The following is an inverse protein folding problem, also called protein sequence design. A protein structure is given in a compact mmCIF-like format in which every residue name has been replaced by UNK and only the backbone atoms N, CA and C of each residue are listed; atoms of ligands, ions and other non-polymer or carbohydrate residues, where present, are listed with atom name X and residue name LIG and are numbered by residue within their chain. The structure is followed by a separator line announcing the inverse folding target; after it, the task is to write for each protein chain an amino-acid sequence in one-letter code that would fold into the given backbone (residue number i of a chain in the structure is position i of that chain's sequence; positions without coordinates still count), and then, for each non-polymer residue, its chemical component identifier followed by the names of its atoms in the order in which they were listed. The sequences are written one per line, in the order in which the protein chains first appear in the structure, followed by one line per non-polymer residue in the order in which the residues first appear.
data_IF_502932402262
#
_entry.id   IF_502932402262
#
_cell.length_a   1.000
_cell.length_b   1.000
_cell.length_c   1.000
_cell.angle_alpha   90.00
_cell.angle_beta   90.00
_cell.angle_gamma   90.00
#
_symmetry.space_group_name_H-M   'P 1'
#
loop_
_entity.id
_entity.type
_entity.pdbx_description
1 polymer ?
#
# COMPACT_ATOMS: atom_id res chain seq x y z
N UNK A 1 -36.14 -12.93 -17.46
CA UNK A 1 -36.22 -11.18 -18.42
C UNK A 1 -34.85 -10.88 -17.25
N UNK A 2 -35.11 -10.77 -15.86
CA UNK A 2 -34.22 -9.88 -15.07
C UNK A 2 -32.90 -10.69 -15.17
N UNK A 3 -33.30 -11.87 -14.64
CA UNK A 3 -31.85 -12.58 -14.58
C UNK A 3 -30.87 -13.12 -15.55
N UNK A 4 -31.99 -13.07 -16.95
CA UNK A 4 -31.03 -13.29 -18.29
C UNK A 4 -30.14 -12.07 -18.72
N UNK A 5 -30.95 -10.41 -18.61
CA UNK A 5 -30.07 -9.30 -18.29
C UNK A 5 -29.11 -9.49 -17.11
N UNK A 6 -29.03 -9.93 -15.86
CA UNK A 6 -28.04 -9.64 -15.43
C UNK A 6 -26.59 -10.72 -15.52
N UNK A 7 -27.13 -11.76 -16.21
CA UNK A 7 -26.21 -12.77 -16.90
C UNK A 7 -25.42 -11.71 -18.29
N UNK A 8 -26.69 -11.25 -18.80
CA UNK A 8 -25.71 -10.96 -20.21
C UNK A 8 -24.64 -9.14 -19.47
N UNK A 9 -24.84 -9.22 -18.84
CA UNK A 9 -24.07 -7.80 -18.15
C UNK A 9 -23.34 -8.44 -17.15
N UNK A 10 -22.60 -9.38 -17.03
CA UNK A 10 -21.62 -10.28 -16.09
C UNK A 10 -20.02 -9.93 -16.76
N UNK A 11 -20.25 -9.89 -18.26
CA UNK A 11 -19.00 -10.12 -19.25
C UNK A 11 -18.14 -8.43 -18.68
N UNK A 12 -18.86 -7.45 -19.22
CA UNK A 12 -18.17 -6.15 -18.40
C UNK A 12 -17.53 -6.76 -17.17
N UNK A 13 -18.19 -6.70 -15.78
CA UNK A 13 -17.31 -6.75 -14.56
C UNK A 13 -16.56 -7.48 -14.82
N UNK A 14 -16.24 -8.58 -15.45
CA UNK A 14 -15.01 -10.03 -15.31
C UNK A 14 -14.05 -9.37 -16.30
N UNK A 15 -14.42 -8.83 -17.26
CA UNK A 15 -13.43 -8.03 -18.52
C UNK A 15 -12.91 -6.70 -17.63
N UNK A 16 -13.70 -5.94 -17.18
CA UNK A 16 -13.09 -4.50 -16.09
C UNK A 16 -12.27 -4.93 -15.00
N UNK A 17 -12.45 -5.77 -13.70
CA UNK A 17 -11.64 -6.76 -13.11
C UNK A 17 -10.25 -7.59 -13.84
N UNK A 18 -10.44 -8.51 -14.59
CA UNK A 18 -9.04 -8.93 -14.99
C UNK A 18 -8.39 -8.05 -16.16
N UNK A 19 -8.90 -6.65 -16.79
CA UNK A 19 -8.06 -5.46 -17.13
C UNK A 19 -7.41 -5.00 -16.39
N UNK A 20 -8.39 -4.67 -15.13
CA UNK A 20 -7.36 -4.02 -13.98
C UNK A 20 -6.00 -5.12 -13.25
N UNK A 21 -6.53 -6.34 -13.18
CA UNK A 21 -5.57 -7.16 -12.83
C UNK A 21 -4.83 -7.23 -13.54
N UNK A 22 -4.79 -7.30 -14.94
CA UNK A 22 -3.64 -7.56 -16.40
C UNK A 22 -2.73 -6.42 -16.01
N UNK A 23 -3.15 -5.20 -16.07
CA UNK A 23 -2.07 -4.05 -15.63
C UNK A 23 -1.88 -4.49 -14.81
N UNK A 24 -1.51 -4.32 -13.75
CA UNK A 24 -0.63 -4.90 -12.32
C UNK A 24 0.23 -6.07 -12.55
N UNK A 25 0.06 -7.15 -13.52
CA UNK A 25 0.84 -8.13 -13.89
C UNK A 25 2.48 -7.39 -15.17
N UNK A 26 1.27 -6.48 -15.74
CA UNK A 26 2.08 -6.30 -17.16
C UNK A 26 3.37 -5.30 -16.75
N UNK A 27 2.62 -4.19 -15.51
CA UNK A 27 3.60 -2.80 -15.45
C UNK A 27 4.46 -3.19 -14.39
N UNK A 28 3.72 -3.96 -13.23
CA UNK A 28 4.62 -4.64 -12.02
C UNK A 28 5.89 -5.13 -12.12
N UNK A 29 7.73 -4.68 -12.35
CA UNK A 29 8.81 -5.26 -12.16
C UNK A 29 8.92 -6.08 -10.95
N UNK A 30 8.69 -6.50 -10.13
CA UNK A 30 9.07 -7.27 -8.93
C UNK A 30 7.81 -7.94 -8.26
N UNK A 31 6.60 -7.93 -8.73
CA UNK A 31 5.63 -8.77 -7.94
C UNK A 31 5.34 -10.10 -8.30
N UNK A 32 6.34 -10.88 -8.98
CA UNK A 32 6.10 -12.27 -9.21
C UNK A 32 7.06 -13.09 -7.64
N UNK A 33 8.29 -12.81 -7.84
CA UNK A 33 8.67 -12.95 -6.18
C UNK A 33 7.74 -13.37 -5.15
N UNK A 34 6.91 -12.74 -4.89
CA UNK A 34 6.14 -12.44 -3.46
C UNK A 34 4.72 -13.68 -3.93
N UNK A 35 4.88 -14.15 -4.62
CA UNK A 35 4.09 -14.83 -5.09
C UNK A 35 4.68 -16.56 -4.73
N UNK A 36 3.26 -17.70 -5.22
CA UNK A 36 3.43 -18.98 -5.09
C UNK A 36 4.06 -19.17 -6.74
N UNK A 37 4.37 -18.82 -7.72
CA UNK A 37 4.63 -18.98 -8.90
C UNK A 37 6.30 -19.53 -8.78
N UNK A 38 7.15 -18.92 -8.16
CA UNK A 38 8.94 -19.40 -8.12
C UNK A 38 8.40 -20.89 -7.56
N UNK A 39 7.44 -21.50 -6.51
CA UNK A 39 7.65 -22.99 -6.41
C UNK A 39 6.96 -23.80 -7.34
N UNK A 40 5.85 -23.04 -8.11
CA UNK A 40 5.50 -23.62 -9.46
C UNK A 40 6.55 -24.16 -10.17
N UNK A 41 7.07 -22.68 -10.83
CA UNK A 41 7.63 -23.23 -12.09
C UNK A 41 9.18 -22.31 -12.06
N UNK A 42 9.80 -22.35 -10.96
CA UNK A 42 11.24 -22.32 -10.92
C UNK A 42 10.94 -20.72 -11.07
N UNK A 43 12.32 -19.67 -10.06
CA UNK A 43 12.11 -18.84 -9.84
C UNK A 43 12.76 -18.19 -10.98
N UNK A 44 13.98 -18.52 -11.94
CA UNK A 44 13.89 -18.18 -13.54
C UNK A 44 12.96 -18.13 -14.50
N UNK A 45 11.52 -18.81 -13.91
CA UNK A 45 10.15 -18.64 -14.96
C UNK A 45 9.41 -18.22 -14.74
N UNK A 46 9.28 -17.38 -13.11
CA UNK A 46 8.48 -17.32 -12.53
C UNK A 46 7.55 -15.57 -13.02
N UNK A 47 8.85 -14.43 -12.98
CA UNK A 47 8.25 -13.45 -13.63
C UNK A 47 7.76 -13.76 -15.01
N UNK A 48 8.69 -14.41 -16.33
CA UNK A 48 7.86 -14.44 -17.77
C UNK A 48 6.37 -15.39 -17.30
N UNK A 49 6.11 -16.18 -16.48
CA UNK A 49 5.12 -17.15 -16.35
C UNK A 49 3.80 -16.05 -15.86
N UNK A 50 4.12 -14.98 -14.68
CA UNK A 50 3.28 -14.09 -14.31
C UNK A 50 3.16 -13.10 -15.10
N UNK A 51 3.88 -12.37 -15.91
CA UNK A 51 3.14 -11.78 -17.10
C UNK A 51 2.48 -12.42 -18.74
N UNK A 52 3.02 -13.57 -18.27
CA UNK A 52 2.38 -14.94 -19.47
C UNK A 52 0.67 -14.50 -19.06
N UNK A 53 0.84 -14.92 -18.03
CA UNK A 53 -0.86 -14.86 -17.17
C UNK A 53 -1.46 -13.33 -17.62
N UNK A 54 -0.52 -12.69 -17.34
CA UNK A 54 -1.18 -10.97 -17.08
C UNK A 54 -1.69 -10.85 -18.65
N UNK A 55 -1.48 -11.09 -19.65
CA UNK A 55 -1.47 -11.16 -21.15
C UNK A 55 -2.50 -11.81 -21.36
N UNK A 56 -2.49 -13.20 -20.83
CA UNK A 56 -4.03 -14.33 -20.98
C UNK A 56 -5.03 -13.57 -20.57
N UNK A 57 -4.99 -12.85 -19.28
CA UNK A 57 -6.08 -11.77 -18.51
C UNK A 57 -6.39 -10.63 -19.63
N UNK A 58 -4.99 -9.83 -19.92
CA UNK A 58 -5.88 -8.71 -21.05
C UNK A 58 -6.88 -9.41 -22.73
N UNK A 59 -6.22 -10.49 -22.78
CA UNK A 59 -6.93 -11.15 -23.89
C UNK A 59 -8.38 -11.54 -24.10
N UNK A 60 -8.55 -12.44 -22.78
CA UNK A 60 -10.06 -12.37 -22.36
C UNK A 60 -11.03 -11.21 -21.56
N UNK A 61 -9.99 -10.14 -21.34
CA UNK A 61 -10.93 -9.11 -20.64
C UNK A 61 -11.47 -8.14 -22.23
N UNK A 62 -10.33 -7.85 -22.84
CA UNK A 62 -10.95 -7.63 -24.24
C UNK A 62 -11.56 -8.02 -25.03
N UNK A 63 -11.64 -9.73 -24.99
CA UNK A 63 -12.87 -10.35 -25.91
C UNK A 63 -14.03 -10.08 -25.13
N UNK A 64 -13.99 -10.39 -23.82
CA UNK A 64 -15.46 -10.05 -22.98
C UNK A 64 -16.16 -8.88 -23.38
N UNK A 65 -15.24 -7.65 -23.68
CA UNK A 65 -15.47 -6.33 -23.51
C UNK A 65 -15.67 -5.63 -24.67
N UNK A 66 -15.40 -6.49 -25.49
CA UNK A 66 -15.81 -6.14 -27.54
C UNK A 66 -16.44 -7.01 -28.09
N UNK A 67 -17.69 -6.17 -28.81
CA UNK A 67 -18.42 -7.04 -29.62
C UNK A 67 -17.63 -7.61 -30.76
N UNK A 68 -18.31 -8.39 -30.87
CA UNK A 68 -19.20 -9.51 -30.70
C UNK A 68 -18.79 -10.54 -29.69
N UNK A 69 -19.52 -11.21 -28.61
CA UNK A 69 -18.86 -11.55 -27.09
C UNK A 69 -19.60 -13.15 -27.45
N UNK A 70 -18.74 -14.15 -27.74
CA UNK A 70 -19.37 -15.58 -27.55
C UNK A 70 -18.65 -16.13 -26.45
N UNK A 71 -19.58 -17.40 -26.52
CA UNK A 71 -20.19 -17.99 -25.47
C UNK A 71 -18.47 -18.55 -25.40
N UNK A 72 -17.74 -18.90 -25.82
CA UNK A 72 -16.07 -19.19 -25.25
C UNK A 72 -15.31 -18.23 -24.74
N UNK A 73 -16.10 -17.01 -24.69
CA UNK A 73 -15.07 -15.96 -23.99
C UNK A 73 -15.24 -15.96 -22.40
N UNK A 74 -16.71 -16.48 -22.53
CA UNK A 74 -17.00 -17.35 -21.53
C UNK A 74 -16.89 -18.15 -20.64
N UNK A 75 -16.78 -18.91 -21.03
CA UNK A 75 -15.96 -20.45 -21.09
C UNK A 75 -14.20 -20.01 -20.49
N UNK A 76 -13.51 -18.96 -21.59
CA UNK A 76 -12.56 -19.22 -21.25
C UNK A 76 -12.03 -17.60 -19.87
N UNK A 77 -13.39 -17.46 -19.27
CA UNK A 77 -13.18 -17.03 -18.20
C UNK A 77 -13.47 -17.60 -16.92
N UNK A 78 -14.10 -18.55 -16.95
CA UNK A 78 -14.62 -19.63 -16.02
C UNK A 78 -13.13 -20.40 -15.92
N UNK A 79 -12.46 -21.10 -16.80
CA UNK A 79 -11.49 -21.75 -16.98
C UNK A 79 -10.15 -20.94 -16.45
N UNK A 80 -10.02 -19.47 -16.29
CA UNK A 80 -9.12 -18.94 -16.07
C UNK A 80 -9.59 -18.61 -14.43
N UNK A 81 -10.71 -18.06 -14.08
CA UNK A 81 -10.63 -18.22 -12.39
C UNK A 81 -10.99 -19.59 -12.22
N UNK A 82 -11.24 -20.71 -12.67
CA UNK A 82 -11.02 -22.00 -12.41
C UNK A 82 -9.76 -22.05 -11.20
N UNK A 83 -8.49 -22.12 -12.59
CA UNK A 83 -7.75 -22.09 -12.72
C UNK A 83 -6.66 -21.01 -11.33
N UNK A 84 -7.17 -19.64 -11.16
CA UNK A 84 -7.12 -19.18 -10.29
C UNK A 84 -7.28 -19.03 -9.27
N UNK A 85 -8.63 -19.78 -8.64
CA UNK A 85 -9.35 -20.43 -7.52
C UNK A 85 -8.03 -21.70 -6.75
N UNK A 86 -7.91 -22.84 -8.12
CA UNK A 86 -7.15 -23.61 -7.82
C UNK A 86 -5.62 -23.41 -7.39
N UNK A 87 -5.26 -22.07 -8.13
CA UNK A 87 -3.93 -21.59 -7.76
C UNK A 87 -3.86 -20.79 -5.99
N UNK A 88 -4.78 -20.11 -5.60
CA UNK A 88 -5.10 -19.30 -4.83
C UNK A 88 -5.34 -20.52 -3.38
N UNK A 89 -5.35 -21.64 -3.12
CA UNK A 89 -5.78 -22.99 -2.53
C UNK A 89 -4.65 -23.43 -2.28
N UNK A 90 -4.04 -23.55 -3.74
CA UNK A 90 -2.15 -24.18 -3.79
C UNK A 90 -1.28 -23.61 -3.05
N UNK A 91 -1.37 -22.04 -3.06
CA UNK A 91 -0.44 -20.78 -2.54
C UNK A 91 -0.76 -20.76 -0.92
N UNK A 92 -1.78 -21.10 -0.10
CA UNK A 92 -2.43 -21.19 0.85
C UNK A 92 -2.08 -22.21 1.57
N UNK A 93 -2.10 -23.44 0.63
CA UNK A 93 -1.45 -25.10 1.56
C UNK A 93 0.07 -25.07 1.46
N UNK A 94 0.61 -24.73 0.57
CA UNK A 94 2.52 -24.64 -0.02
C UNK A 94 3.09 -23.65 0.28
N UNK A 95 2.78 -22.60 0.33
CA UNK A 95 3.73 -21.32 0.25
C UNK A 95 2.61 -20.32 1.00
N UNK A 96 1.88 -20.75 2.50
CA UNK A 96 0.92 -19.38 3.01
C UNK A 96 1.60 -18.24 3.35
N UNK A 97 2.50 -17.54 2.95
CA UNK A 97 3.03 -16.52 2.99
C UNK A 97 3.17 -15.67 1.44
N UNK A 98 2.91 -16.45 0.46
CA UNK A 98 2.69 -15.89 -0.63
C UNK A 98 1.67 -15.11 -1.01
N UNK A 99 1.52 -13.78 -1.55
CA UNK A 99 0.80 -12.74 -2.07
C UNK A 99 -0.53 -13.90 -3.17
N UNK A 100 -1.52 -13.26 -3.19
CA UNK A 100 -2.20 -13.61 -4.12
C UNK A 100 -2.15 -13.04 -5.62
N UNK A 101 -1.34 -11.97 -5.92
CA UNK A 101 -1.09 -11.78 -7.22
C UNK A 101 -1.91 -11.36 -8.44
N UNK A 102 -2.85 -10.82 -8.00
CA UNK A 102 -4.24 -10.28 -8.35
C UNK A 102 -3.82 -8.68 -8.96
N UNK A 103 -3.65 -8.00 -7.72
CA UNK A 103 -3.01 -6.59 -7.85
C UNK A 103 -1.79 -6.20 -7.64
N UNK A 104 -0.98 -6.40 -8.51
CA UNK A 104 0.29 -5.67 -8.44
C UNK A 104 1.33 -5.90 -6.92
N UNK A 105 1.83 -5.17 -6.31
CA UNK A 105 3.55 -5.42 -5.64
C UNK A 105 2.43 -5.57 -4.03
N UNK A 106 1.46 -6.19 -3.69
CA UNK A 106 0.42 -6.20 -2.45
C UNK A 106 1.71 -7.64 -1.89
N UNK A 107 1.86 -6.88 -0.70
CA UNK A 107 2.80 -8.19 0.35
C UNK A 107 1.89 -9.23 1.22
N UNK A 108 0.72 -8.87 1.09
CA UNK A 108 -0.69 -9.86 2.19
C UNK A 108 -0.11 -10.57 1.25
N UNK A 109 -0.10 -11.86 2.46
CA UNK A 109 -0.80 -13.18 2.49
C UNK A 109 -2.45 -13.39 2.19
N UNK A 110 -2.18 -14.93 1.27
CA UNK A 110 -3.41 -15.07 0.71
C UNK A 110 -4.23 -15.15 2.01
N UNK A 111 -5.57 -14.99 2.14
CA UNK A 111 -6.26 -14.33 3.74
C UNK A 111 -7.72 -15.13 2.78
N UNK A 112 -8.47 -15.58 3.34
CA UNK A 112 -10.28 -15.27 3.27
C UNK A 112 -11.02 -14.51 2.29
N UNK A 113 -10.43 -13.18 2.48
CA UNK A 113 -11.16 -11.89 1.95
C UNK A 113 -10.67 -12.76 0.22
N UNK A 114 -9.38 -12.90 -0.23
CA UNK A 114 -8.68 -13.24 -2.07
C UNK A 114 -9.78 -14.41 -1.91
N UNK A 115 -9.78 -15.64 -1.48
CA UNK A 115 -10.75 -16.62 -1.62
C UNK A 115 -12.42 -16.39 -2.29
N UNK A 116 -12.46 -15.59 -0.86
CA UNK A 116 -13.85 -14.98 -1.35
C UNK A 116 -13.69 -14.43 -2.63
N UNK A 117 -13.11 -13.00 -2.95
CA UNK A 117 -13.31 -13.40 -4.10
C UNK A 117 -12.78 -13.81 -5.48
N UNK A 118 -12.18 -14.59 -5.30
CA UNK A 118 -12.05 -15.62 -6.45
C UNK A 118 -13.50 -16.57 -6.47
N UNK A 119 -14.14 -16.47 -5.43
CA UNK A 119 -15.97 -17.44 -5.55
C UNK A 119 -16.19 -16.92 -6.08
N UNK A 120 -16.40 -15.14 -5.59
CA UNK A 120 -17.87 -14.25 -6.43
C UNK A 120 -17.56 -14.61 -8.23
N UNK A 121 -15.73 -14.36 -8.44
CA UNK A 121 -15.59 -13.88 -9.89
C UNK A 121 -15.71 -15.21 -10.32
N UNK A 122 -15.97 -16.57 -9.89
CA UNK A 122 -15.96 -17.62 -10.53
C UNK A 122 -17.84 -17.64 -10.55
N UNK A 123 -18.91 -16.85 -9.91
CA UNK A 123 -20.05 -17.14 -9.56
C UNK A 123 -20.06 -16.40 -10.39
N UNK A 124 -19.79 -14.80 -11.26
CA UNK A 124 -19.73 -13.91 -11.68
C UNK A 124 -19.74 -15.01 -13.24
N UNK A 125 -18.50 -15.88 -13.66
CA UNK A 125 -18.08 -16.12 -14.71
C UNK A 125 -19.13 -17.21 -15.16
N UNK A 126 -19.60 -18.13 -14.52
CA UNK A 126 -20.72 -18.92 -14.43
C UNK A 126 -21.60 -18.34 -15.00
N UNK A 127 -22.48 -17.22 -13.90
CA UNK A 127 -23.65 -16.63 -14.76
C UNK A 127 -23.50 -16.31 -15.88
N UNK A 128 -22.43 -15.47 -16.34
CA UNK A 128 -21.83 -15.19 -17.71
C UNK A 128 -22.39 -16.49 -19.11
N UNK A 129 -22.35 -17.57 -18.76
CA UNK A 129 -22.06 -18.58 -19.46
C UNK A 129 -23.88 -18.85 -19.84
N UNK A 130 -24.87 -18.28 -19.30
CA UNK A 130 -26.04 -18.57 -19.26
C UNK A 130 -26.91 -17.05 -20.25
N UNK A 131 -25.93 -16.26 -20.78
CA UNK A 131 -26.42 -15.10 -21.33
C UNK A 131 -26.62 -15.68 -22.89
N UNK A 132 -28.09 -15.30 -23.03
CA UNK A 132 -28.50 -15.35 -24.48
C UNK A 132 -27.80 -13.80 -25.46
N UNK A 133 -27.68 -12.53 -24.19
CA UNK A 133 -27.24 -11.97 -25.54
C UNK A 133 -26.14 -11.10 -24.62
N UNK A 134 -25.67 -10.11 -25.69
CA UNK A 134 -24.15 -8.95 -24.97
C UNK A 134 -24.87 -8.37 -24.01
N UNK A 135 -23.73 -7.64 -22.94
CA UNK A 135 -24.32 -6.51 -22.19
C UNK A 135 -24.72 -5.41 -22.47
N UNK A 136 -24.58 -5.07 -24.01
CA UNK A 136 -24.71 -3.97 -24.73
C UNK A 136 -26.88 -4.19 -24.98
N UNK A 137 -26.49 -4.94 -24.50
CA UNK A 137 -28.78 -4.84 -24.27
C UNK A 137 -29.20 -4.65 -23.12
N UNK A 138 -27.94 -4.75 -22.38
CA UNK A 138 -28.48 -4.27 -20.85
C UNK A 138 -28.87 -2.37 -20.91
N UNK A 139 -30.57 -2.33 -20.45
CA UNK A 139 -31.03 -1.11 -20.29
C UNK A 139 -31.73 -0.79 -18.83
N UNK A 140 -31.64 -1.94 -17.93
CA UNK A 140 -32.07 -1.53 -16.66
C UNK A 140 -31.78 -1.43 -15.71
N UNK A 141 -32.14 -0.19 -14.98
CA UNK A 141 -31.34 0.53 -13.75
C UNK A 141 -31.40 -0.46 -12.46
N UNK A 142 -32.22 -1.51 -12.55
CA UNK A 142 -32.17 -2.47 -11.49
C UNK A 142 -31.08 -3.50 -11.62
N UNK A 143 -30.41 -3.83 -13.20
CA UNK A 143 -29.51 -4.84 -13.52
C UNK A 143 -27.91 -3.86 -13.30
N UNK A 144 -27.96 -2.57 -13.44
CA UNK A 144 -27.02 -1.71 -12.74
C UNK A 144 -26.27 -1.06 -11.77
N UNK A 145 -27.99 -1.00 -10.52
CA UNK A 145 -27.77 -1.58 -8.96
C UNK A 145 -27.36 -2.73 -8.99
N UNK A 146 -27.32 -3.76 -9.53
CA UNK A 146 -27.16 -4.91 -9.34
C UNK A 146 -25.46 -5.35 -9.75
N UNK A 147 -24.73 -4.56 -10.77
CA UNK A 147 -23.33 -4.54 -10.91
C UNK A 147 -22.81 -3.60 -10.33
N UNK A 148 -23.09 -2.50 -9.71
CA UNK A 148 -22.96 -1.59 -8.62
C UNK A 148 -22.63 -2.60 -7.25
N UNK A 149 -23.44 -3.07 -7.10
CA UNK A 149 -23.41 -4.04 -5.30
C UNK A 149 -22.23 -4.90 -5.59
N UNK A 150 -21.90 -5.76 -6.84
CA UNK A 150 -21.21 -6.42 -7.26
C UNK A 150 -19.50 -6.43 -6.95
N UNK A 151 -20.06 -4.59 -8.03
CA UNK A 151 -18.50 -4.71 -8.09
C UNK A 151 -18.17 -3.79 -6.03
N UNK A 152 -19.07 -3.67 -5.68
CA UNK A 152 -18.93 -3.23 -4.24
C UNK A 152 -18.40 -4.08 -3.09
N UNK A 153 -18.69 -5.21 -3.68
CA UNK A 153 -18.75 -6.77 -2.85
C UNK A 153 -17.24 -7.00 -3.53
N UNK A 154 -17.21 -6.95 -4.37
CA UNK A 154 -15.38 -7.19 -4.84
C UNK A 154 -14.17 -6.12 -4.29
N UNK A 155 -14.92 -5.09 -3.94
CA UNK A 155 -13.77 -3.98 -3.79
C UNK A 155 -13.96 -4.44 -1.95
N UNK A 156 -15.10 -4.38 -1.16
CA UNK A 156 -15.08 -4.99 -0.06
C UNK A 156 -13.82 -6.27 0.25
N UNK A 157 -14.47 -6.80 -0.79
CA UNK A 157 -13.07 -8.50 -0.77
C UNK A 157 -11.96 -8.30 -1.21
N UNK A 158 -11.44 -7.07 -1.61
CA UNK A 158 -9.99 -7.11 -1.64
C UNK A 158 -9.43 -6.19 -1.32
N UNK A 159 -8.76 -6.61 -0.82
CA UNK A 159 -7.71 -6.34 0.71
C UNK A 159 -6.87 -4.89 0.79
N UNK A 160 -6.74 -4.97 -0.91
CA UNK A 160 -5.75 -4.69 -1.54
C UNK A 160 -5.87 -3.24 -1.22
N UNK A 161 -7.30 -2.89 -1.77
CA UNK A 161 -8.12 -1.49 -1.64
C UNK A 161 -8.47 -1.00 -0.36
N UNK A 162 -7.98 -2.07 0.47
CA UNK A 162 -8.33 -1.32 1.97
C UNK A 162 -7.65 0.11 1.89
N UNK A 163 -6.40 0.73 1.19
CA UNK A 163 -6.04 1.35 1.44
C UNK A 163 -6.99 2.94 0.72
N UNK A 164 -7.90 2.88 -0.27
CA UNK A 164 -8.42 3.87 -0.85
C UNK A 164 -9.72 4.04 -0.29
N UNK A 165 -9.97 3.04 0.25
CA UNK A 165 -11.62 3.56 1.21
C UNK A 165 -11.82 3.52 2.64
N UNK A 166 -10.94 2.08 3.18
CA UNK A 166 -11.10 1.73 4.65
C UNK A 166 -9.83 3.22 5.54
N UNK A 167 -8.77 3.61 5.00
CA UNK A 167 -8.37 4.68 5.32
C UNK A 167 -8.78 5.96 5.89
N UNK A 168 -9.37 6.49 4.31
CA UNK A 168 -10.24 7.64 4.87
C UNK A 168 -11.27 7.40 5.49
N UNK A 169 -12.09 6.17 5.61
CA UNK A 169 -13.59 6.43 6.82
C UNK A 169 -12.75 6.06 7.96
N UNK A 170 -11.78 5.06 7.88
CA UNK A 170 -10.84 5.54 9.65
C UNK A 170 -10.41 6.89 10.07
N UNK A 171 -9.75 7.16 9.41
CA UNK A 171 -9.30 8.80 9.70
C UNK A 171 -10.71 9.76 10.09
N UNK A 172 -11.48 9.39 9.30
CA UNK A 172 -12.74 10.34 9.50
C UNK A 172 -13.45 9.82 11.07
N UNK A 173 -13.50 8.54 11.25
CA UNK A 173 -13.65 7.62 12.48
C UNK A 173 -13.07 8.62 13.85
N UNK A 174 -11.37 8.44 13.13
CA UNK A 174 -10.55 8.56 14.36
C UNK A 174 -10.88 10.28 14.59
N UNK A 175 -10.43 11.25 13.73
CA UNK A 175 -11.01 12.14 13.64
C UNK A 175 -12.78 13.01 14.16
N UNK A 176 -13.79 12.06 14.43
CA UNK A 176 -14.31 12.18 14.89
C UNK A 176 -14.56 12.18 16.40
N UNK A 177 -14.35 10.35 16.38
CA UNK A 177 -13.73 10.27 17.78
C UNK A 177 -13.08 9.73 18.90
N UNK A 178 -12.04 11.22 18.38
CA UNK A 178 -10.57 11.15 19.11
C UNK A 178 -11.42 12.20 20.12
N UNK A 179 -10.34 11.37 21.45
CA UNK A 179 -10.61 12.89 23.17
C UNK A 179 -9.95 13.83 22.74
N UNK A 180 -9.73 14.33 21.71
CA UNK A 180 -8.30 15.28 21.22
C UNK A 180 -8.97 15.74 20.14
N UNK A 181 -10.02 15.91 19.55
CA UNK A 181 -10.64 16.60 18.53
C UNK A 181 -10.77 17.90 18.53
N UNK A 182 -9.66 18.59 18.52
CA UNK A 182 -9.76 20.10 18.75
C UNK A 182 -8.55 20.45 19.60
N UNK A 183 -7.72 19.49 20.04
CA UNK A 183 -6.49 19.57 20.49
C UNK A 183 -5.05 19.67 19.67
N UNK A 184 -5.28 19.19 18.39
CA UNK A 184 -4.50 18.85 17.27
C UNK A 184 -4.24 20.60 17.06
N UNK A 185 -3.15 20.42 17.70
CA UNK A 185 -1.95 21.83 16.67
C UNK A 185 -1.11 21.79 15.69
N UNK A 186 -1.49 22.38 14.56
CA UNK A 186 -0.19 22.08 13.53
C UNK A 186 0.82 22.13 14.00
N UNK A 187 1.77 22.43 15.48
CA UNK A 187 3.17 22.05 15.45
C UNK A 187 3.40 20.46 15.88
N UNK A 188 4.61 20.35 15.23
CA UNK A 188 5.17 18.81 15.79
C UNK A 188 5.01 18.47 17.16
N UNK A 189 4.58 17.26 17.51
CA UNK A 189 4.76 16.79 18.87
C UNK A 189 6.17 16.60 19.16
N UNK A 190 6.54 17.12 20.55
CA UNK A 190 7.86 17.05 21.19
C UNK A 190 8.58 15.56 20.88
N UNK A 191 7.85 14.64 21.36
CA UNK A 191 7.58 13.43 21.39
C UNK A 191 8.35 12.80 19.49
N UNK A 192 7.71 13.28 18.81
CA UNK A 192 8.15 13.23 17.44
C UNK A 192 9.28 14.06 16.99
N UNK A 193 9.67 14.93 17.35
CA UNK A 193 11.04 15.70 17.77
C UNK A 193 12.01 14.92 18.39
N UNK A 194 11.88 14.14 19.45
CA UNK A 194 12.72 13.69 20.24
C UNK A 194 13.29 12.19 19.29
N UNK A 195 12.22 11.80 18.80
CA UNK A 195 12.63 10.74 18.24
C UNK A 195 13.15 10.59 16.43
N UNK A 196 13.03 11.43 16.35
CA UNK A 196 13.97 12.62 14.81
C UNK A 196 15.42 12.46 15.42
N UNK A 197 15.53 13.06 16.65
CA UNK A 197 16.83 13.85 16.98
C UNK A 197 17.50 12.50 17.33
N UNK A 198 16.98 11.48 18.18
CA UNK A 198 17.64 10.17 18.37
C UNK A 198 17.91 9.28 17.07
N UNK A 199 17.13 9.50 16.22
CA UNK A 199 17.66 8.61 14.86
C UNK A 199 18.44 9.37 14.07
N UNK A 200 18.66 10.67 14.52
CA UNK A 200 19.61 11.10 13.30
C UNK A 200 21.45 11.25 13.26
N UNK A 201 22.33 11.06 12.58
CA UNK A 201 23.72 11.15 12.60
C UNK A 201 24.45 12.61 13.64
N UNK A 202 23.59 13.66 13.64
CA UNK A 202 24.37 14.23 14.85
C UNK A 202 23.93 14.08 16.29
N UNK A 203 22.95 13.30 16.54
CA UNK A 203 22.64 12.93 17.82
C UNK A 203 23.88 11.78 18.36
N UNK A 204 24.05 10.88 17.28
CA UNK A 204 25.14 9.87 17.19
C UNK A 204 26.75 10.37 17.48
N UNK A 205 26.86 11.44 16.47
CA UNK A 205 28.28 12.14 16.53
C UNK A 205 28.62 12.52 17.78
N UNK A 206 27.80 13.28 18.89
CA UNK A 206 27.86 13.73 20.20
C UNK A 206 26.90 13.10 21.70
N UNK A 207 26.40 11.57 21.19
CA UNK A 207 26.11 10.65 22.44
C UNK A 207 26.90 10.64 23.58
N UNK A 208 27.95 10.48 22.92
CA UNK A 208 29.08 9.77 24.19
C UNK A 208 29.13 10.76 25.55
N UNK A 209 28.94 12.16 24.97
CA UNK A 209 29.18 13.57 25.52
C UNK A 209 28.32 13.89 26.53
N UNK A 210 27.27 13.25 26.05
CA UNK A 210 25.47 13.86 27.04
C UNK A 210 25.67 13.41 28.14
N UNK A 211 25.10 13.95 29.22
CA UNK A 211 25.08 13.64 30.63
C UNK A 211 23.64 13.80 31.26
N UNK A 212 22.60 14.44 30.29
CA UNK A 212 21.33 14.16 30.82
C UNK A 212 20.15 13.83 29.68
N UNK A 213 19.29 14.01 29.67
CA UNK A 213 18.27 14.07 28.57
C UNK A 213 17.99 15.51 28.72
N UNK A 214 16.71 15.48 27.85
CA UNK A 214 16.39 17.04 27.17
C UNK A 214 16.46 17.85 28.05
N UNK A 215 17.32 18.84 28.31
CA UNK A 215 17.30 19.79 29.39
C UNK A 215 16.31 20.69 29.42
N UNK A 216 16.12 21.92 27.97
CA UNK A 216 14.97 22.39 27.65
C UNK A 216 15.12 22.15 26.12
N UNK A 217 13.40 22.86 25.43
CA UNK A 217 13.65 23.05 24.24
C UNK A 217 12.63 24.48 23.96
N UNK A 218 12.89 25.16 22.57
CA UNK A 218 12.60 26.24 22.52
C UNK A 218 12.17 25.87 20.37
N UNK A 219 11.36 26.98 20.62
CA UNK A 219 10.81 26.74 18.88
C UNK A 219 11.18 28.36 18.51
N UNK A 220 11.90 28.45 17.24
CA UNK A 220 12.33 29.58 16.70
C UNK A 220 12.50 29.48 14.98
N UNK A 221 11.30 30.25 14.31
CA UNK A 221 10.72 29.98 13.23
C UNK A 221 10.42 28.69 12.69
N UNK A 222 11.61 27.80 12.07
CA UNK A 222 11.22 26.60 10.66
C UNK A 222 11.58 25.50 11.50
N UNK A 223 12.48 25.96 13.08
CA UNK A 223 13.52 24.88 14.01
C UNK A 223 12.95 25.06 15.39
N UNK A 224 12.83 23.40 15.71
CA UNK A 224 12.71 23.45 17.14
C UNK A 224 14.58 22.71 18.04
N UNK A 225 14.65 24.05 18.57
CA UNK A 225 16.31 23.72 19.25
C UNK A 225 15.71 22.83 20.57
N UNK A 226 16.40 22.16 21.01
CA UNK A 226 16.72 20.85 21.94
C UNK A 226 18.07 20.96 22.38
N UNK A 227 17.81 21.55 23.74
CA UNK A 227 19.41 21.37 24.45
C UNK A 227 19.39 20.05 25.92
N UNK A 228 20.68 19.74 25.55
CA UNK A 228 21.11 18.47 26.72
C UNK A 228 22.47 19.23 27.12
N UNK A 229 22.91 18.79 28.14
CA UNK A 229 23.79 19.01 29.37
C UNK A 229 24.88 17.85 28.84
N UNK A 230 26.51 18.41 28.61
CA UNK A 230 27.33 17.76 27.96
C UNK A 230 29.10 17.77 28.86
N UNK A 231 29.56 16.97 28.25
CA UNK A 231 31.08 17.44 28.63
C UNK A 231 31.91 17.63 27.40
N UNK A 232 32.81 18.67 27.54
CA UNK A 232 33.41 18.42 26.25
C UNK A 232 34.88 18.55 26.63
N UNK A 233 36.25 17.58 26.67
CA UNK A 233 37.24 17.86 26.79
C UNK A 233 37.25 17.68 28.94
N UNK A 234 36.40 17.14 29.85
CA UNK A 234 36.37 17.32 30.35
C UNK A 234 35.53 18.41 31.10
N UNK A 235 35.34 19.87 30.09
CA UNK A 235 34.77 20.98 30.99
C UNK A 235 32.98 20.87 30.63
N UNK A 236 32.44 21.93 31.40
CA UNK A 236 31.14 21.25 31.60
C UNK A 236 30.73 22.55 29.91
N UNK A 237 29.60 21.70 29.56
CA UNK A 237 29.39 22.27 28.01
C UNK A 237 27.82 21.69 27.73
N UNK A 238 27.03 22.14 26.94
CA UNK A 238 25.43 22.54 26.24
C UNK A 238 25.50 21.97 24.59
N UNK A 239 25.09 20.73 24.72
CA UNK A 239 24.82 20.49 23.56
C UNK A 239 23.74 20.97 22.79
N UNK A 240 23.50 21.78 22.08
CA UNK A 240 22.01 22.40 21.09
C UNK A 240 22.12 22.19 19.55
N UNK A 241 20.34 20.98 19.72
CA UNK A 241 20.47 20.03 18.23
C UNK A 241 19.00 21.21 18.12
N UNK A 242 19.51 21.65 16.72
CA UNK A 242 18.35 22.42 15.84
C UNK A 242 17.46 20.85 14.41
N UNK A 243 16.56 20.85 15.27
CA UNK A 243 15.93 20.13 14.36
C UNK A 243 14.64 20.83 13.55
N UNK A 244 14.70 20.72 12.59
CA UNK A 244 13.31 21.53 11.36
C UNK A 244 12.17 20.98 11.81
N UNK A 245 11.16 21.79 11.77
CA UNK A 245 9.64 21.22 11.82
C UNK A 245 8.77 20.54 10.33
N UNK A 246 9.48 21.03 9.27
CA UNK A 246 8.87 20.66 7.87
C UNK A 246 9.66 19.62 7.05
N UNK A 247 11.04 19.65 7.09
CA UNK A 247 11.81 18.81 7.17
C UNK A 247 11.85 17.32 7.64
N UNK A 248 11.57 16.22 7.06
CA UNK A 248 11.68 14.66 7.83
C UNK A 248 12.95 14.23 8.03
N UNK A 249 13.80 14.18 7.30
CA UNK A 249 15.40 13.54 6.97
C UNK A 249 15.74 13.82 8.30
N UNK A 250 15.82 12.72 9.10
CA UNK A 250 17.42 12.93 10.31
C UNK A 250 18.29 13.02 10.09
N UNK A 251 19.01 13.57 8.75
CA UNK A 251 20.46 14.07 8.45
C UNK A 251 20.46 15.33 8.24
N UNK A 252 18.76 15.88 8.41
CA UNK A 252 18.78 17.82 8.57
C UNK A 252 18.82 18.33 9.56
N UNK A 253 19.05 17.52 10.67
CA UNK A 253 19.03 17.47 12.48
C UNK A 253 20.62 18.60 12.45
N UNK A 254 21.16 19.25 13.34
CA UNK A 254 22.44 20.30 13.15
C UNK A 254 22.28 19.97 14.71
N UNK A 255 23.91 19.87 14.67
CA UNK A 255 24.22 19.87 16.32
C UNK A 255 25.32 20.91 16.55
N UNK A 256 25.39 21.22 17.99
CA UNK A 256 26.65 22.20 18.40
C UNK A 256 26.53 22.37 19.77
N UNK A 257 28.32 22.15 20.04
CA UNK A 257 28.40 21.69 21.75
C UNK A 257 29.11 23.18 22.05
N UNK A 258 28.18 24.07 22.67
CA UNK A 258 29.28 25.67 23.55
C UNK A 258 29.68 25.18 24.70
N UNK A 259 30.67 26.20 24.91
CA UNK A 259 31.12 26.02 26.34
C UNK A 259 30.35 26.33 27.36
N UNK A 260 30.09 25.95 28.28
CA UNK A 260 29.28 26.92 29.64
C UNK A 260 29.75 28.14 30.15
N UNK A 261 30.96 28.24 30.20
CA UNK A 261 31.60 29.15 30.69
C UNK A 261 32.17 30.37 29.70
N UNK A 262 32.61 30.19 28.79
CA UNK A 262 32.85 31.16 27.24
C UNK A 262 31.96 31.32 26.71
N UNK A 263 31.12 30.49 26.35
CA UNK A 263 29.60 30.75 25.14
C UNK A 263 30.17 30.16 23.69
N UNK A 264 31.29 29.85 23.84
CA UNK A 264 32.40 29.21 22.71
C UNK A 264 31.80 28.46 21.80
N UNK A 265 31.72 28.53 21.00
CA UNK A 265 30.95 26.74 19.80
C UNK A 265 32.26 25.84 20.28
N UNK A 266 32.71 24.95 20.53
CA UNK A 266 33.47 23.99 20.51
C UNK A 266 33.41 22.75 19.68
N UNK A 267 32.20 22.31 19.27
CA UNK A 267 32.15 21.27 18.43
C UNK A 267 31.09 21.65 17.64
N UNK A 268 31.23 21.98 16.20
CA UNK A 268 30.05 22.38 15.14
C UNK A 268 30.42 21.22 14.24
N UNK A 269 30.00 19.73 14.28
CA UNK A 269 29.65 19.12 12.22
C UNK A 269 29.83 20.37 11.36
N UNK A 270 31.16 20.51 10.64
CA UNK A 270 30.54 20.67 9.36
C UNK A 270 30.04 19.51 8.38
N UNK A 271 28.55 19.25 8.13
CA UNK A 271 27.67 18.69 7.11
C UNK A 271 28.47 18.67 6.11
N UNK A 272 29.56 17.79 5.70
CA UNK A 272 29.96 17.26 4.15
C UNK A 272 28.45 17.38 3.62
N UNK A 273 28.47 18.33 2.97
CA UNK A 273 27.99 18.90 1.43
C UNK A 273 27.96 17.33 0.68
N UNK A 274 27.56 17.23 0.45
CA UNK A 274 27.86 15.91 -0.51
C UNK A 274 26.84 16.29 -1.83
N UNK A 275 27.60 17.02 -2.83
CA UNK A 275 27.68 16.82 -4.27
C UNK A 275 27.13 16.08 -4.92
#
# INVERSE_FOLDING_TARGET
MFASQVAAAQPLLIGLLLLWSSYGKVVGRDSAERTALPRLVGETRAAPAYRAVGVIEAVIALALLLPPAWIVEAIAAVALVVGFTGYLIYAKIVVPDASCGCIGSSARPVGRRAIGRAVLLLATALAATAADDGWWSVGSVAVVAVLVLEAAAFVMLSAELDRYWLLPLRRLRVQITHPLAGTATDGVPLAATQRRLLLSPAYRAVNGLLRSDIHDYWDDEDWRFVSYTARYDGRPATAVFAVPHHDNTPESVRVAVVDETSGQTLYRPTLLVTA
#
